data_IF_757326203454
#
_entry.id   IF_757326203454
#
_cell.length_a   1.000
_cell.length_b   1.000
_cell.length_c   1.000
_cell.angle_alpha   90.00
_cell.angle_beta   90.00
_cell.angle_gamma   90.00
#
_symmetry.space_group_name_H-M   'P 1'
#
loop_
_entity.id
_entity.type
_entity.pdbx_description
1 polymer ?
#
# COMPACT_ATOMS: atom_id res chain seq x y z
N UNK A 1 4.72 16.57 28.69
CA UNK A 1 3.43 15.92 27.74
C UNK A 1 4.56 14.60 26.79
N UNK A 2 3.97 13.38 27.29
CA UNK A 2 4.93 12.28 26.38
C UNK A 2 4.36 12.70 25.14
N UNK A 3 4.76 12.25 23.95
CA UNK A 3 4.47 12.28 22.42
C UNK A 3 4.37 10.58 22.68
N UNK A 4 2.53 10.58 21.78
CA UNK A 4 2.50 9.16 21.85
C UNK A 4 3.36 8.56 20.52
N UNK A 5 4.26 8.10 20.82
CA UNK A 5 5.26 6.86 19.70
C UNK A 5 4.38 6.65 18.88
N UNK A 6 4.64 6.58 17.80
CA UNK A 6 3.74 6.49 16.41
C UNK A 6 4.58 4.93 16.40
N UNK A 7 3.72 4.16 16.74
CA UNK A 7 4.03 2.46 16.77
C UNK A 7 4.96 2.24 15.23
N UNK A 8 6.03 1.87 15.55
CA UNK A 8 5.86 1.31 13.56
C UNK A 8 6.17 0.01 13.31
N UNK A 9 5.09 0.17 12.24
CA UNK A 9 5.39 -1.40 11.54
C UNK A 9 6.01 -2.21 11.13
N UNK A 10 6.41 -3.15 11.94
CA UNK A 10 7.47 -4.47 11.39
C UNK A 10 7.31 -4.93 10.18
N UNK A 11 5.62 -4.59 9.30
CA UNK A 11 5.25 -5.16 8.02
C UNK A 11 5.93 -4.27 6.67
N UNK A 12 5.94 -4.78 5.35
CA UNK A 12 6.25 -4.41 4.34
C UNK A 12 5.38 -3.64 3.67
N UNK A 13 5.66 -2.53 3.28
CA UNK A 13 5.32 -1.34 1.87
C UNK A 13 5.70 -1.86 1.11
N UNK A 14 5.01 -2.12 0.46
CA UNK A 14 5.00 -2.74 -1.35
C UNK A 14 4.75 -1.51 -2.18
N UNK A 15 5.35 -0.94 -3.03
CA UNK A 15 5.69 -0.33 -3.95
C UNK A 15 4.86 -0.58 -5.09
N UNK A 16 4.13 -0.63 -5.77
CA UNK A 16 3.75 -0.64 -7.70
C UNK A 16 4.18 -0.35 -8.48
N UNK A 17 5.17 -0.28 -9.27
CA UNK A 17 5.27 0.98 -10.27
C UNK A 17 4.59 0.48 -11.57
N UNK A 18 4.70 -0.25 -12.10
CA UNK A 18 4.26 -1.07 -13.34
C UNK A 18 3.27 -2.06 -13.13
N UNK A 19 2.56 -2.16 -14.46
CA UNK A 19 1.58 -3.33 -14.70
C UNK A 19 2.23 -3.99 -14.08
N UNK A 20 1.67 -5.86 -13.58
CA UNK A 20 2.79 -6.94 -12.82
C UNK A 20 1.92 -7.99 -13.69
N UNK A 21 2.84 -9.05 -13.87
CA UNK A 21 2.70 -10.36 -14.82
C UNK A 21 1.75 -10.79 -14.08
N UNK A 22 1.37 -12.32 -14.09
CA UNK A 22 0.51 -12.87 -13.18
C UNK A 22 1.39 -13.97 -11.78
N UNK A 23 3.09 -13.72 -12.15
CA UNK A 23 3.64 -14.41 -11.26
C UNK A 23 3.37 -13.18 -9.94
N UNK A 24 3.98 -12.47 -10.39
CA UNK A 24 4.24 -11.13 -9.18
C UNK A 24 2.78 -10.49 -8.66
N UNK A 25 1.75 -10.75 -9.46
CA UNK A 25 0.35 -10.41 -9.16
C UNK A 25 0.55 -11.53 -7.86
N UNK A 26 0.80 -12.89 -8.10
CA UNK A 26 0.58 -13.95 -7.22
C UNK A 26 1.42 -13.73 -6.16
N UNK A 27 2.41 -13.20 -6.25
CA UNK A 27 3.50 -12.89 -4.74
C UNK A 27 3.38 -11.65 -4.25
N UNK A 28 2.37 -10.86 -4.60
CA UNK A 28 1.78 -9.63 -3.93
C UNK A 28 0.62 -9.95 -3.46
N UNK A 29 -0.27 -10.80 -4.38
CA UNK A 29 -1.50 -11.60 -3.09
C UNK A 29 -0.82 -12.11 -1.99
N UNK A 30 0.35 -13.51 -2.06
CA UNK A 30 0.53 -14.05 -0.69
C UNK A 30 1.76 -13.20 0.45
N UNK A 31 2.45 -12.14 -0.20
CA UNK A 31 2.71 -10.68 0.59
C UNK A 31 1.93 -10.21 1.40
N UNK A 32 0.42 -10.06 1.14
CA UNK A 32 -1.08 -9.51 1.31
C UNK A 32 -1.59 -10.34 2.02
N UNK A 33 -1.08 -11.39 2.50
CA UNK A 33 -1.82 -12.66 3.23
C UNK A 33 -1.02 -11.87 4.82
N UNK A 34 0.07 -11.47 5.02
CA UNK A 34 0.61 -10.44 5.74
C UNK A 34 -0.45 -9.02 6.88
N UNK A 35 -1.02 -8.95 7.26
CA UNK A 35 -1.97 -8.01 8.06
C UNK A 35 -1.01 -6.84 8.03
N UNK A 36 0.02 -6.91 8.67
CA UNK A 36 1.00 -6.13 9.19
C UNK A 36 1.79 -5.01 7.62
N UNK A 37 1.22 -6.00 5.86
CA UNK A 37 2.15 -5.32 4.99
C UNK A 37 1.42 -4.89 4.30
N UNK A 38 0.84 -3.51 3.53
CA UNK A 38 0.45 -2.89 2.94
C UNK A 38 1.26 -2.70 1.82
N UNK A 39 0.15 -2.35 0.43
CA UNK A 39 0.66 -1.98 -0.63
C UNK A 39 0.17 -0.67 -1.41
N UNK A 40 0.59 -0.13 -2.07
CA UNK A 40 0.54 1.21 -2.82
C UNK A 40 0.76 1.12 -4.67
N UNK A 41 -0.41 1.59 -5.12
CA UNK A 41 0.05 1.22 -6.87
C UNK A 41 0.33 2.69 -7.11
N UNK A 42 0.93 3.09 -7.49
CA UNK A 42 1.73 4.50 -7.65
C UNK A 42 1.23 5.28 -9.37
N UNK A 43 0.44 4.25 -9.99
CA UNK A 43 0.13 4.66 -11.32
C UNK A 43 -1.29 4.13 -11.28
N UNK A 44 -2.06 4.84 -12.14
CA UNK A 44 -3.27 4.41 -11.86
C UNK A 44 -3.97 3.19 -13.28
N UNK A 45 -3.17 3.35 -14.18
CA UNK A 45 -3.13 2.29 -14.88
C UNK A 45 -2.07 0.59 -14.63
N UNK A 46 -1.67 0.94 -13.20
CA UNK A 46 -0.86 -0.03 -12.87
C UNK A 46 -2.20 -0.86 -12.24
N UNK A 47 -2.50 -1.74 -12.66
CA UNK A 47 -3.52 -2.87 -12.04
C UNK A 47 -4.86 -2.89 -12.17
N UNK A 48 -5.45 -4.27 -12.62
CA UNK A 48 -6.54 -4.31 -13.01
C UNK A 48 -7.71 -4.24 -11.86
N UNK A 49 -8.93 -5.27 -11.37
CA UNK A 49 -9.99 -4.61 -10.95
C UNK A 49 -9.58 -4.68 -9.07
N UNK A 50 -10.30 -3.70 -8.58
CA UNK A 50 -9.63 -3.45 -6.90
C UNK A 50 -9.67 -5.04 -6.25
N UNK A 51 -8.37 -4.63 -5.93
CA UNK A 51 -7.89 -5.61 -4.38
C UNK A 51 -8.67 -5.54 -3.37
N UNK A 52 -9.61 -6.13 -3.13
CA UNK A 52 -10.57 -6.21 -2.31
C UNK A 52 -9.51 -6.27 -0.73
N UNK A 53 -8.52 -5.97 -0.53
CA UNK A 53 -8.29 -5.96 0.43
C UNK A 53 -7.83 -5.17 1.24
N UNK A 54 -8.29 -4.53 2.42
CA UNK A 54 -8.14 -3.32 3.16
C UNK A 54 -6.49 -2.43 3.20
N UNK A 55 -5.81 -3.33 2.94
CA UNK A 55 -4.07 -2.62 2.73
C UNK A 55 -3.66 -2.64 1.96
N UNK A 56 -4.00 -2.16 0.96
CA UNK A 56 -3.94 -2.01 -0.73
C UNK A 56 -5.00 -0.64 -0.86
N UNK A 57 -3.54 0.47 -1.40
CA UNK A 57 -4.15 1.48 -1.98
C UNK A 57 -3.45 2.08 -3.28
N UNK A 58 -4.23 3.36 -3.78
CA UNK A 58 -3.98 3.75 -5.09
C UNK A 58 -4.07 4.95 -5.13
N UNK A 59 -2.61 5.68 -5.56
CA UNK A 59 -2.13 7.17 -5.50
C UNK A 59 -3.42 7.67 -6.54
N UNK A 60 -4.49 8.58 -5.83
CA UNK A 60 -5.25 9.50 -6.96
C UNK A 60 -6.70 8.71 -6.86
N UNK A 61 -6.81 8.00 -6.32
CA UNK A 61 -8.27 6.65 -6.13
C UNK A 61 -8.41 6.99 -4.71
N UNK A 62 -10.06 6.69 -4.65
CA UNK A 62 -10.92 6.53 -3.12
C UNK A 62 -9.82 5.58 -2.43
N UNK A 63 -9.96 5.81 -1.12
CA UNK A 63 -9.10 5.14 0.15
C UNK A 63 -10.91 4.03 0.27
N UNK A 64 -10.93 3.05 0.28
CA UNK A 64 -11.77 2.47 0.77
C UNK A 64 -12.17 2.30 2.03
N UNK A 65 -13.38 2.73 2.59
CA UNK A 65 -14.13 2.53 3.67
C UNK A 65 -14.01 3.98 4.43
N UNK A 66 -13.32 5.38 3.63
CA UNK A 66 -12.79 6.43 4.06
C UNK A 66 -14.12 7.08 3.01
N UNK A 67 -14.90 7.69 3.71
CA UNK A 67 -15.84 8.91 3.05
C UNK A 67 -15.66 9.63 1.95
N UNK A 68 -15.12 9.38 0.74
CA UNK A 68 -14.71 10.35 -0.41
C UNK A 68 -13.47 10.47 -0.46
N UNK A 69 -12.59 10.12 0.75
CA UNK A 69 -10.97 10.75 0.53
C UNK A 69 -10.28 10.17 -0.25
N UNK A 70 -9.61 10.65 -1.10
CA UNK A 70 -8.33 10.69 -2.47
C UNK A 70 -7.23 10.29 -1.26
N UNK A 71 -6.44 9.21 -1.84
CA UNK A 71 -5.26 8.63 -1.56
C UNK A 71 -4.20 9.34 -2.20
N UNK A 72 -3.34 10.20 -1.51
CA UNK A 72 -2.75 11.05 -2.06
C UNK A 72 -0.76 11.14 -1.73
N UNK A 73 -0.59 11.53 -2.23
CA UNK A 73 1.41 11.70 -2.01
C UNK A 73 1.86 11.58 -0.41
N UNK A 74 0.73 12.72 0.32
CA UNK A 74 0.83 12.66 1.52
C UNK A 74 0.82 11.50 2.38
N UNK A 75 -0.10 10.90 2.08
CA UNK A 75 -0.44 9.35 2.61
C UNK A 75 0.25 8.17 2.37
N UNK A 76 0.51 8.26 1.90
CA UNK A 76 2.40 7.31 0.98
C UNK A 76 2.81 7.94 1.61
N UNK A 77 4.00 8.99 1.86
CA UNK A 77 5.04 9.68 2.88
C UNK A 77 4.43 9.30 4.01
N UNK A 78 3.48 9.24 5.11
CA UNK A 78 3.07 8.93 6.07
C UNK A 78 3.25 7.11 6.47
N UNK A 79 2.58 6.74 5.41
CA UNK A 79 3.10 5.48 4.90
C UNK A 79 4.54 5.07 5.02
N UNK A 80 5.46 5.57 4.21
CA UNK A 80 7.07 5.78 4.00
C UNK A 80 7.85 5.41 5.79
N UNK A 81 7.30 6.13 6.54
CA UNK A 81 7.76 6.54 7.76
C UNK A 81 7.24 5.64 8.88
N UNK A 82 6.03 5.02 8.83
CA UNK A 82 5.42 3.81 9.57
C UNK A 82 6.14 2.46 8.91
N UNK A 83 6.21 2.37 7.76
CA UNK A 83 7.23 1.28 7.85
C UNK A 83 8.68 1.32 7.98
N UNK A 84 9.24 0.24 8.39
CA UNK A 84 10.16 -0.23 8.34
C UNK A 84 10.92 -0.79 7.26
N UNK A 85 10.47 -1.32 6.44
CA UNK A 85 10.91 -2.20 5.24
C UNK A 85 10.42 -1.89 4.18
N UNK A 86 10.62 -1.27 2.63
CA UNK A 86 9.98 -1.24 1.62
C UNK A 86 10.52 -2.01 0.46
N UNK A 87 9.89 -2.50 -0.19
CA UNK A 87 9.86 -3.13 -1.07
C UNK A 87 9.01 -2.92 -2.54
N UNK A 88 9.78 -2.70 -3.75
CA UNK A 88 9.58 -2.45 -4.96
C UNK A 88 9.26 -3.27 -5.75
N UNK A 89 8.06 -3.69 -6.77
CA UNK A 89 7.78 -4.42 -7.21
C UNK A 89 7.38 -3.15 -8.83
N UNK A 90 7.82 -4.14 -9.75
CA UNK A 90 7.99 -3.31 -11.62
C UNK A 90 8.17 -4.37 -12.77
#
# INVERSE_FOLDING_TARGET
MKRPETQKSNGILILVRSPLDPARITLLKKMLQNPGNSAVFLHPSVGGKPFGEKNVFRLGEKIPDQDGRIFSWQDLYALIRLHQRILTLS
#
